data_IF_595345226345
#
_entry.id   IF_595345226345
#
_cell.length_a   1.000
_cell.length_b   1.000
_cell.length_c   1.000
_cell.angle_alpha   90.00
_cell.angle_beta   90.00
_cell.angle_gamma   90.00
#
_symmetry.space_group_name_H-M   'P 1'
#
loop_
_entity.id
_entity.type
_entity.pdbx_description
1 polymer ?
#
# COMPACT_ATOMS: atom_id res chain seq x y z
N UNK A 1 -34.53 14.13 19.25
CA UNK A 1 -33.38 13.07 18.38
C UNK A 1 -32.16 13.87 17.95
N UNK A 2 -31.33 14.04 18.81
CA UNK A 2 -30.26 14.12 18.71
C UNK A 2 -29.59 13.44 17.33
N UNK A 3 -29.07 14.48 16.58
CA UNK A 3 -28.27 14.38 15.21
C UNK A 3 -26.81 13.77 15.75
N UNK A 4 -26.95 12.56 16.17
CA UNK A 4 -25.33 12.22 15.65
C UNK A 4 -24.49 12.64 14.74
N UNK A 5 -23.53 14.02 14.98
CA UNK A 5 -22.75 14.06 14.31
C UNK A 5 -21.50 13.68 13.80
N UNK A 6 -21.62 13.17 12.26
CA UNK A 6 -21.00 12.19 11.25
C UNK A 6 -19.26 12.43 12.24
N UNK A 7 -18.93 11.47 12.37
CA UNK A 7 -17.46 11.78 11.96
C UNK A 7 -16.54 11.70 11.27
N UNK A 8 -15.66 12.08 10.65
CA UNK A 8 -14.63 12.21 9.24
C UNK A 8 -13.32 11.81 9.92
N UNK A 9 -12.65 10.69 8.77
CA UNK A 9 -11.43 10.09 9.14
C UNK A 9 -10.95 10.17 7.53
N UNK A 10 -9.93 10.97 7.61
CA UNK A 10 -9.40 10.32 6.19
C UNK A 10 -7.78 9.88 6.03
N UNK A 11 -7.72 9.10 5.56
CA UNK A 11 -6.07 7.85 5.38
C UNK A 11 -5.39 8.44 4.15
N UNK A 12 -4.67 8.69 4.48
CA UNK A 12 -3.78 8.68 2.67
C UNK A 12 -2.82 7.73 3.17
N UNK A 13 -2.54 6.90 1.73
CA UNK A 13 -1.34 5.87 1.45
C UNK A 13 -0.90 5.81 0.15
N UNK A 14 0.30 4.91 -0.03
CA UNK A 14 0.02 4.71 -1.46
C UNK A 14 -0.80 3.70 -1.88
N UNK A 15 -1.32 3.27 -3.21
CA UNK A 15 -1.88 2.15 -3.90
C UNK A 15 -1.82 0.65 -3.28
N UNK A 16 -0.54 0.35 -3.20
CA UNK A 16 0.28 -0.94 -2.52
C UNK A 16 -0.56 -0.79 -1.09
N UNK A 17 -0.19 0.04 -0.17
CA UNK A 17 -0.46 -0.03 0.93
C UNK A 17 -2.18 -0.30 1.38
N UNK A 18 -2.39 0.61 0.34
CA UNK A 18 -4.25 0.70 0.61
C UNK A 18 -4.67 -0.82 0.61
N UNK A 19 -4.44 -1.58 -0.54
CA UNK A 19 -4.85 -2.77 -1.27
C UNK A 19 -4.37 -3.57 -0.77
N UNK A 20 -2.80 -4.27 -0.25
CA UNK A 20 -2.83 -4.72 0.76
C UNK A 20 -2.83 -5.21 2.25
N UNK A 21 -3.64 -3.93 2.81
CA UNK A 21 -3.20 -3.78 3.77
C UNK A 21 -4.68 -3.77 4.48
N UNK A 22 -5.10 -2.47 4.02
CA UNK A 22 -6.34 -1.95 5.21
C UNK A 22 -7.84 -2.38 3.94
N UNK A 23 -7.55 -2.21 2.66
CA UNK A 23 -9.11 -2.72 2.31
C UNK A 23 -9.92 -3.99 2.71
N UNK A 24 -8.77 -4.82 2.83
CA UNK A 24 -9.17 -6.05 3.02
C UNK A 24 -9.86 -6.06 4.58
N UNK A 25 -9.63 -5.43 5.30
CA UNK A 25 -9.86 -5.35 6.76
C UNK A 25 -10.95 -3.97 6.99
N UNK A 26 -11.09 -3.72 6.10
CA UNK A 26 -12.18 -2.03 6.19
C UNK A 26 -13.54 -2.36 7.21
N UNK A 27 -13.79 -3.61 7.08
CA UNK A 27 -14.97 -3.91 7.59
C UNK A 27 -14.87 -3.67 9.25
N UNK A 28 -14.29 -4.55 9.55
CA UNK A 28 -13.72 -4.46 11.20
C UNK A 28 -13.43 -3.56 11.36
N UNK A 29 -12.90 -2.18 11.15
CA UNK A 29 -13.09 -0.92 11.66
C UNK A 29 -14.50 -0.08 11.80
N UNK A 30 -15.17 -0.42 10.64
CA UNK A 30 -16.26 0.02 10.18
C UNK A 30 -17.59 -0.23 11.24
N UNK A 31 -17.50 -1.58 11.65
CA UNK A 31 -18.51 -2.20 12.45
C UNK A 31 -18.62 -1.47 14.09
N UNK A 32 -17.15 -0.35 14.43
CA UNK A 32 -17.27 0.17 15.46
C UNK A 32 -18.02 1.27 15.56
N UNK A 33 -18.07 1.65 14.47
CA UNK A 33 -18.61 3.31 14.29
C UNK A 33 -19.91 3.49 13.35
N UNK A 34 -20.67 3.82 13.27
CA UNK A 34 -22.02 3.67 12.96
C UNK A 34 -22.65 5.28 12.01
N UNK A 35 -21.68 6.15 12.47
CA UNK A 35 -21.71 7.44 12.00
C UNK A 35 -20.15 7.92 11.84
N UNK A 36 -19.52 7.00 11.02
CA UNK A 36 -18.00 7.60 10.47
C UNK A 36 -18.33 7.76 8.92
N UNK A 37 -17.15 8.69 8.54
CA UNK A 37 -17.37 8.32 6.82
C UNK A 37 -15.43 8.33 6.90
N UNK A 38 -15.52 7.59 6.77
CA UNK A 38 -13.75 7.21 6.05
C UNK A 38 -13.52 7.24 4.83
N UNK A 39 -12.74 8.26 4.69
CA UNK A 39 -12.08 8.34 3.56
C UNK A 39 -10.76 7.52 3.29
N UNK A 40 -10.31 6.76 1.92
CA UNK A 40 -8.87 6.19 1.63
C UNK A 40 -8.57 6.91 0.76
N UNK A 41 -7.35 7.50 0.49
CA UNK A 41 -6.88 8.14 -0.29
C UNK A 41 -5.06 7.24 -1.17
N UNK A 42 -5.29 7.56 -2.62
CA UNK A 42 -3.97 7.36 -2.92
C UNK A 42 -3.13 8.73 -3.68
N UNK A 43 -3.91 9.72 -3.30
CA UNK A 43 -3.78 10.94 -4.29
C UNK A 43 -2.76 11.63 -3.35
N UNK A 44 -1.83 12.35 -3.50
CA UNK A 44 -0.79 13.79 -2.90
C UNK A 44 -1.78 14.39 -1.57
N UNK A 45 -1.70 14.31 -0.45
CA UNK A 45 -2.23 15.15 0.53
C UNK A 45 -1.36 15.80 1.73
N UNK A 46 -1.81 16.53 2.51
CA UNK A 46 -1.08 16.83 2.87
C UNK A 46 -1.62 17.08 4.82
N UNK A 47 -0.49 16.69 5.48
CA UNK A 47 -1.38 16.79 6.61
C UNK A 47 -1.34 18.17 7.52
N UNK A 48 -0.31 18.64 6.94
CA UNK A 48 -0.75 20.38 7.25
C UNK A 48 -1.07 21.47 6.81
N UNK A 49 -2.18 20.69 5.82
CA UNK A 49 -3.43 21.91 5.49
C UNK A 49 -4.66 21.16 5.81
N UNK A 50 -4.69 20.04 7.01
CA UNK A 50 -5.57 19.27 7.30
C UNK A 50 -6.45 18.44 5.97
N UNK A 51 -5.82 18.08 4.99
CA UNK A 51 -6.26 17.50 3.65
C UNK A 51 -7.01 15.88 4.38
N UNK A 52 -5.70 15.89 4.97
CA UNK A 52 -6.00 14.02 5.58
C UNK A 52 -5.35 14.42 7.01
N UNK A 53 -6.35 13.09 7.64
CA UNK A 53 -5.81 12.71 9.35
C UNK A 53 -4.90 11.69 9.63
N UNK A 54 -4.26 10.83 8.38
CA UNK A 54 -3.12 10.09 8.87
C UNK A 54 -2.80 9.84 7.22
N UNK A 55 -1.71 9.91 7.49
CA UNK A 55 -0.39 9.28 6.17
C UNK A 55 0.00 8.00 6.72
N UNK A 56 0.26 7.16 5.97
CA UNK A 56 0.96 6.28 5.54
C UNK A 56 1.91 6.48 4.78
N UNK A 57 3.26 6.16 4.98
CA UNK A 57 4.33 6.30 4.10
C UNK A 57 5.44 5.49 4.34
N UNK A 58 6.59 5.10 3.60
CA UNK A 58 7.71 4.28 4.45
C UNK A 58 8.85 5.18 3.96
N UNK A 59 8.94 6.31 4.03
CA UNK A 59 9.81 7.44 4.93
C UNK A 59 8.95 7.98 5.65
N UNK A 60 9.80 7.86 7.02
CA UNK A 60 8.89 8.93 7.87
C UNK A 60 9.68 10.45 7.77
N UNK A 61 8.36 11.24 7.48
CA UNK A 61 8.95 12.47 7.49
C UNK A 61 9.66 13.06 9.00
N UNK A 62 11.09 13.93 8.38
CA UNK A 62 11.79 13.85 9.28
C UNK A 62 11.56 15.55 10.20
N UNK A 63 10.90 16.66 9.48
CA UNK A 63 10.08 18.09 9.81
C UNK A 63 8.74 18.00 10.23
N UNK A 64 8.31 19.15 11.03
CA UNK A 64 6.88 19.82 11.52
C UNK A 64 6.70 18.95 12.61
N UNK A 65 4.97 19.79 13.02
CA UNK A 65 4.58 18.81 14.42
C UNK A 65 3.78 17.48 14.17
N UNK A 66 4.90 16.61 13.73
CA UNK A 66 3.87 15.27 13.18
C UNK A 66 4.10 14.54 14.48
N UNK A 67 3.45 13.23 14.57
CA UNK A 67 3.38 12.08 15.51
C UNK A 67 4.20 10.96 14.40
N UNK A 68 4.94 10.33 14.76
CA UNK A 68 5.17 9.01 13.66
C UNK A 68 4.80 7.54 14.44
N UNK A 69 4.66 6.33 14.31
CA UNK A 69 4.27 4.97 14.53
C UNK A 69 4.30 4.10 13.45
N UNK A 70 5.76 3.36 13.78
CA UNK A 70 5.94 2.28 12.91
C UNK A 70 4.80 1.55 12.93
N UNK A 71 3.76 1.11 12.06
CA UNK A 71 2.71 0.12 11.89
C UNK A 71 2.60 -1.37 11.39
N UNK A 72 4.02 -1.32 10.75
CA UNK A 72 3.95 -2.77 10.45
C UNK A 72 5.11 -2.87 9.13
N UNK A 73 5.52 -3.55 7.98
CA UNK A 73 5.97 -3.63 6.97
C UNK A 73 5.32 -4.63 5.83
N UNK A 74 5.46 -3.32 4.75
CA UNK A 74 5.09 -3.70 3.31
C UNK A 74 5.95 -4.91 2.81
N UNK A 75 5.41 -5.88 2.63
CA UNK A 75 6.55 -7.43 1.78
C UNK A 75 6.07 -7.00 0.29
N UNK A 76 7.35 -6.74 -0.63
CA UNK A 76 7.13 -7.01 -1.65
C UNK A 76 8.13 -7.99 -2.67
N UNK A 77 7.97 -8.70 -3.45
CA UNK A 77 8.01 -9.62 -3.89
C UNK A 77 8.24 -9.46 -5.48
N UNK A 78 8.43 -9.83 -7.03
CA UNK A 78 8.99 -10.17 -8.19
C UNK A 78 7.78 -11.44 -8.75
N UNK A 79 6.76 -11.31 -9.55
CA UNK A 79 6.45 -11.97 -9.97
C UNK A 79 5.44 -12.25 -11.43
N UNK A 80 6.00 -13.02 -11.95
CA UNK A 80 5.18 -13.36 -13.23
C UNK A 80 3.87 -13.93 -13.35
N UNK A 81 3.19 -14.11 -14.85
CA UNK A 81 2.39 -14.76 -15.34
C UNK A 81 2.73 -16.53 -15.01
N UNK A 82 2.37 -17.46 -14.30
CA UNK A 82 2.92 -18.97 -14.20
C UNK A 82 1.71 -18.99 -15.87
N UNK A 83 1.02 -18.55 -16.40
CA UNK A 83 -0.02 -19.45 -17.38
C UNK A 83 0.15 -18.99 -18.43
N UNK A 84 1.63 -18.41 -18.61
CA UNK A 84 2.29 -18.24 -19.82
C UNK A 84 3.12 -18.92 -20.23
N UNK A 85 3.42 -19.83 -21.15
CA UNK A 85 4.09 -20.93 -21.52
C UNK A 85 5.75 -19.97 -22.03
N UNK A 86 5.50 -19.23 -22.44
CA UNK A 86 6.63 -17.91 -22.85
C UNK A 86 7.58 -17.34 -21.58
N UNK A 87 8.63 -17.44 -22.01
CA UNK A 87 9.85 -16.92 -21.13
C UNK A 87 9.69 -15.47 -21.05
N UNK A 88 9.82 -15.06 -19.19
CA UNK A 88 9.42 -13.49 -19.43
C UNK A 88 10.30 -13.15 -19.83
N UNK A 89 10.51 -12.01 -20.48
CA UNK A 89 11.68 -11.42 -20.93
C UNK A 89 11.35 -9.63 -20.91
N UNK A 90 10.68 -9.09 -20.03
CA UNK A 90 10.76 -7.39 -19.46
C UNK A 90 9.97 -7.25 -18.27
N UNK A 91 9.41 -6.24 -17.75
CA UNK A 91 8.76 -5.62 -16.18
C UNK A 91 8.05 -4.81 -16.35
N UNK A 92 7.36 -4.66 -15.51
CA UNK A 92 6.32 -3.49 -15.40
C UNK A 92 6.90 -2.79 -14.31
N UNK A 93 6.76 -1.23 -14.15
CA UNK A 93 6.96 -0.18 -13.08
C UNK A 93 5.80 -0.06 -12.94
N UNK A 94 5.29 0.71 -12.05
CA UNK A 94 4.10 1.03 -11.50
C UNK A 94 5.04 2.14 -10.92
N UNK A 95 4.60 3.36 -11.65
CA UNK A 95 4.63 4.95 -11.00
C UNK A 95 3.81 5.38 -10.02
N UNK A 96 3.80 5.57 -8.64
CA UNK A 96 3.22 5.75 -7.47
C UNK A 96 3.08 4.88 -6.68
N UNK A 97 3.87 3.73 -6.81
CA UNK A 97 3.88 2.37 -5.93
C UNK A 97 4.76 2.03 -5.11
N UNK A 98 5.18 1.09 -5.29
CA UNK A 98 6.29 0.41 -4.83
C UNK A 98 7.33 0.98 -5.24
N UNK A 99 7.54 0.80 -6.29
CA UNK A 99 9.01 1.18 -7.34
C UNK A 99 9.48 1.96 -6.57
N UNK A 100 9.05 3.11 -6.09
CA UNK A 100 10.03 4.54 -5.59
C UNK A 100 10.66 3.94 -4.06
N UNK A 101 10.22 3.03 -3.63
CA UNK A 101 10.50 2.67 -2.37
C UNK A 101 11.55 1.43 -2.24
N UNK A 102 11.19 0.69 -3.29
CA UNK A 102 12.05 -0.52 -3.66
C UNK A 102 13.81 -0.13 -4.22
N UNK A 103 14.37 -1.02 -3.99
CA UNK A 103 15.48 -1.58 -4.67
C UNK A 103 15.61 -1.86 -5.95
N UNK A 104 15.08 -1.52 -7.26
CA UNK A 104 14.45 -2.32 -8.10
C UNK A 104 16.16 -2.64 -8.96
N UNK A 105 16.80 -2.72 -8.41
CA UNK A 105 18.54 -3.57 -9.03
C UNK A 105 18.73 -4.93 -9.20
N UNK A 106 17.66 -5.15 -8.44
CA UNK A 106 17.44 -7.17 -8.72
C UNK A 106 16.17 -7.33 -9.72
N UNK A 107 15.37 -6.69 -9.75
CA UNK A 107 14.78 -6.94 -11.50
C UNK A 107 15.30 -6.19 -12.57
N UNK A 108 16.22 -4.83 -12.62
CA UNK A 108 17.02 -4.25 -13.75
C UNK A 108 18.21 -5.33 -14.04
N UNK A 109 18.87 -5.99 -13.16
CA UNK A 109 19.83 -7.09 -13.45
C UNK A 109 18.98 -8.30 -14.26
N UNK A 110 17.85 -8.61 -13.99
CA UNK A 110 17.41 -9.79 -14.28
C UNK A 110 17.00 -9.10 -16.04
N UNK A 111 15.99 -8.38 -16.05
CA UNK A 111 15.58 -7.53 -17.07
C UNK A 111 15.54 -6.23 -17.88
N UNK A 112 16.60 -6.22 -17.26
CA UNK A 112 16.97 -4.62 -18.20
C UNK A 112 17.04 -3.53 -17.08
N UNK A 113 17.69 -2.21 -17.42
CA UNK A 113 16.99 -0.98 -16.85
C UNK A 113 15.78 -0.38 -17.16
N UNK A 114 15.32 -0.36 -18.62
CA UNK A 114 14.05 -0.10 -18.68
C UNK A 114 12.86 -0.87 -18.88
N UNK A 115 11.62 -0.28 -17.89
CA UNK A 115 10.71 -1.27 -17.91
C UNK A 115 9.73 -1.36 -19.43
N UNK A 116 9.63 -2.65 -19.83
CA UNK A 116 8.47 -2.52 -21.11
C UNK A 116 7.04 -1.83 -20.88
N UNK A 117 6.62 -1.28 -19.77
CA UNK A 117 5.23 -0.66 -19.48
C UNK A 117 5.77 0.16 -18.28
N UNK A 118 5.37 1.43 -18.33
CA UNK A 118 5.41 2.21 -17.15
C UNK A 118 3.32 2.17 -16.97
N UNK A 119 2.81 1.84 -15.66
CA UNK A 119 1.46 1.63 -15.22
C UNK A 119 1.41 2.40 -14.00
N UNK A 120 0.19 3.24 -14.23
CA UNK A 120 -0.33 4.16 -12.44
C UNK A 120 -1.11 3.20 -11.77
N UNK A 121 -1.07 1.87 -11.48
CA UNK A 121 -2.04 1.43 -11.15
C UNK A 121 -2.01 -0.47 -11.00
N UNK A 122 -1.92 -0.80 -9.53
CA UNK A 122 -1.74 -2.41 -9.13
C UNK A 122 -2.67 -3.19 -10.26
N UNK A 123 -4.16 -3.48 -10.16
CA UNK A 123 -4.94 -3.41 -10.69
C UNK A 123 -4.65 -3.02 -12.44
N UNK A 124 -3.94 -2.52 -12.95
CA UNK A 124 -3.38 -2.38 -14.82
C UNK A 124 -2.40 -2.90 -14.78
N UNK A 125 -1.54 -3.00 -13.65
CA UNK A 125 -0.29 -4.10 -13.78
C UNK A 125 -0.58 -5.37 -13.75
N UNK A 126 -1.85 -6.24 -12.99
CA UNK A 126 -1.88 -7.28 -12.65
C UNK A 126 -2.71 -8.14 -14.67
N UNK A 127 -4.04 -6.58 -14.74
CA UNK A 127 -4.28 -7.30 -16.25
C UNK A 127 -3.26 -7.03 -17.66
N UNK A 128 -2.60 -6.44 -17.50
CA UNK A 128 -1.44 -6.43 -18.26
C UNK A 128 -0.44 -7.46 -18.10
N UNK A 129 0.29 -8.19 -16.89
CA UNK A 129 0.51 -9.43 -16.91
C UNK A 129 -0.54 -10.58 -16.94
N UNK A 130 -1.86 -10.40 -17.55
CA UNK A 130 -2.43 -11.60 -17.99
C UNK A 130 -2.43 -11.68 -19.23
N UNK A 131 -1.88 -10.77 -20.11
CA UNK A 131 -1.56 -10.70 -21.39
C UNK A 131 -0.36 -10.49 -22.12
N UNK A 132 0.69 -10.68 -21.05
CA UNK A 132 2.39 -10.00 -21.04
C UNK A 132 3.23 -10.56 -20.49
N UNK A 133 4.32 -11.42 -21.36
CA UNK A 133 5.12 -12.18 -20.18
C UNK A 133 6.33 -11.50 -19.76
N UNK A 134 5.88 -10.53 -19.37
CA UNK A 134 6.41 -9.01 -18.00
C UNK A 134 6.09 -9.50 -16.37
N UNK A 135 7.49 -9.20 -15.63
CA UNK A 135 7.74 -9.55 -14.22
C UNK A 135 6.75 -8.17 -13.76
N UNK A 136 6.44 -7.74 -12.83
CA UNK A 136 6.50 -6.91 -12.07
C UNK A 136 6.56 -7.17 -10.15
N UNK A 137 7.14 -6.42 -9.91
CA UNK A 137 7.14 -6.12 -8.25
C UNK A 137 5.48 -5.74 -7.77
N UNK A 138 5.14 -6.73 -6.90
CA UNK A 138 3.75 -6.94 -6.32
C UNK A 138 4.13 -6.63 -4.78
N UNK A 139 3.35 -5.94 -3.98
CA UNK A 139 2.81 -6.47 -2.68
C UNK A 139 2.03 -7.73 -2.53
N UNK A 140 3.01 -8.49 -1.79
CA UNK A 140 2.74 -10.13 -1.77
C UNK A 140 1.29 -10.60 -1.26
N UNK A 141 0.67 -10.09 -0.56
CA UNK A 141 -0.40 -10.08 0.13
C UNK A 141 -1.56 -9.83 -0.92
N UNK A 142 -1.47 -8.68 -1.70
CA UNK A 142 -2.13 -8.59 -3.11
C UNK A 142 -2.26 -9.60 -4.38
N UNK A 143 -1.16 -9.63 -4.23
CA UNK A 143 -0.63 -10.46 -5.79
C UNK A 143 -0.92 -12.31 -5.20
N UNK A 144 -1.49 -12.71 -3.87
CA UNK A 144 -2.01 -13.69 -3.32
C UNK A 144 -3.52 -14.29 -3.94
N UNK A 145 -4.03 -13.43 -4.33
CA UNK A 145 -5.50 -12.60 -4.86
C UNK A 145 -5.56 -13.61 -6.53
N UNK A 146 -4.58 -13.68 -7.02
CA UNK A 146 -4.81 -13.71 -8.36
C UNK A 146 -3.99 -15.00 -8.62
N UNK A 147 -4.52 -16.31 -8.78
CA UNK A 147 -4.23 -17.91 -9.31
C UNK A 147 -2.79 -17.98 -9.68
N UNK A 148 -3.14 -16.90 -11.02
CA UNK A 148 -2.43 -16.95 -12.47
C UNK A 148 -0.75 -16.42 -12.45
N UNK A 149 -0.24 -15.64 -10.44
CA UNK A 149 0.92 -14.92 -10.81
C UNK A 149 1.62 -16.13 -9.80
N UNK A 150 2.84 -16.49 -10.06
CA UNK A 150 4.14 -17.17 -9.31
C UNK A 150 5.32 -16.06 -8.96
N UNK A 151 5.64 -16.21 -7.43
CA UNK A 151 6.62 -15.67 -7.16
C UNK A 151 7.89 -15.88 -8.13
N UNK A 152 8.84 -15.06 -8.75
CA UNK A 152 9.96 -14.75 -9.31
C UNK A 152 11.38 -15.22 -8.01
N UNK A 153 11.24 -16.83 -7.38
CA UNK A 153 11.99 -16.77 -6.40
C UNK A 153 13.37 -16.75 -6.55
N UNK A 154 14.33 -16.50 -7.16
CA UNK A 154 16.00 -15.77 -6.96
C UNK A 154 15.72 -14.66 -7.04
N UNK A 155 14.78 -13.67 -7.32
CA UNK A 155 14.82 -11.99 -7.11
C UNK A 155 14.26 -12.02 -5.13
N UNK A 156 15.09 -11.38 -4.66
CA UNK A 156 14.59 -11.53 -3.28
C UNK A 156 13.32 -10.48 -2.83
N UNK A 157 12.93 -10.94 -2.07
CA UNK A 157 11.85 -10.13 -1.24
C UNK A 157 12.35 -9.29 -0.51
N UNK A 158 11.99 -8.11 -0.39
CA UNK A 158 11.91 -6.71 0.05
C UNK A 158 10.90 -6.19 1.26
N UNK A 159 11.30 -6.15 2.31
CA UNK A 159 10.13 -5.41 3.40
C UNK A 159 10.75 -3.96 3.64
N UNK A 160 9.17 -2.87 3.04
CA UNK A 160 9.26 -1.76 3.29
C UNK A 160 8.35 -1.26 4.74
N UNK A 161 9.22 -0.30 5.38
CA UNK A 161 8.33 -0.36 6.73
C UNK A 161 7.50 1.22 6.35
N UNK A 162 6.69 0.80 7.06
CA UNK A 162 5.06 1.40 7.08
C UNK A 162 5.25 2.30 8.77
N UNK A 163 5.23 3.36 8.00
CA UNK A 163 4.94 4.78 8.98
C UNK A 163 3.90 5.44 9.34
N UNK A 164 2.86 5.31 9.63
CA UNK A 164 1.33 6.09 10.16
C UNK A 164 2.27 7.30 10.85
N UNK A 165 2.04 8.46 9.98
CA UNK A 165 1.89 9.96 10.75
C UNK A 165 0.70 10.91 10.22
N UNK A 166 0.59 11.43 11.58
CA UNK A 166 -0.16 12.38 12.26
C UNK A 166 0.02 13.76 12.79
N UNK A 167 -1.04 14.87 12.89
CA UNK A 167 -0.59 15.93 13.20
C UNK A 167 -0.15 15.80 14.85
N UNK A 168 0.52 16.55 15.62
CA UNK A 168 0.49 16.65 17.35
C UNK A 168 -0.38 17.03 17.93
N UNK A 169 -1.65 17.75 17.06
CA UNK A 169 -2.69 18.48 18.15
C UNK A 169 -3.76 17.29 18.45
N UNK A 170 -3.65 15.76 17.11
CA UNK A 170 -4.75 14.94 17.52
C UNK A 170 -4.50 14.00 18.48
N UNK A 171 -3.06 14.09 18.99
CA UNK A 171 -2.76 12.92 19.80
C UNK A 171 -3.26 12.53 20.60
N UNK A 172 -4.82 13.33 21.39
CA UNK A 172 -5.54 12.51 22.36
C UNK A 172 -6.46 12.51 21.21
N UNK A 173 -6.99 12.57 20.38
CA UNK A 173 -8.18 11.66 19.48
C UNK A 173 -8.89 10.61 19.59
N UNK A 174 -9.66 9.99 20.36
CA UNK A 174 -9.81 8.86 20.29
C UNK A 174 -9.73 8.28 18.69
N UNK A 175 -10.61 9.15 17.72
CA UNK A 175 -10.68 8.05 16.60
C UNK A 175 -9.21 7.70 15.59
N UNK A 176 -8.41 8.83 16.21
CA UNK A 176 -6.70 8.65 15.95
C UNK A 176 -6.53 7.29 16.64
N UNK A 177 -6.18 7.44 17.38
CA UNK A 177 -5.96 6.08 18.42
C UNK A 177 -6.43 4.46 17.79
N UNK A 178 -7.58 4.45 17.75
CA UNK A 178 -8.83 3.01 17.10
C UNK A 178 -8.36 3.23 15.59
N UNK A 179 -8.08 3.82 15.06
CA UNK A 179 -7.86 3.84 14.13
C UNK A 179 -6.29 3.72 13.57
N UNK A 180 -5.42 3.79 14.59
CA UNK A 180 -3.91 3.14 14.66
C UNK A 180 -3.56 2.04 14.87
N UNK A 181 -4.74 1.53 15.96
CA UNK A 181 -4.10 0.49 16.34
C UNK A 181 -5.18 -0.69 15.04
N UNK A 182 -6.36 -0.14 14.18
CA UNK A 182 -7.15 -0.70 13.54
C UNK A 182 -5.56 -1.46 12.11
N UNK A 183 -5.33 0.12 11.94
CA UNK A 183 -4.22 -0.09 10.97
C UNK A 183 -2.69 -0.92 11.31
N UNK A 184 -2.61 -1.21 12.54
CA UNK A 184 -1.16 -1.61 13.03
C UNK A 184 -1.82 -3.67 13.16
N UNK A 185 -2.68 -3.61 13.97
CA UNK A 185 -3.88 -5.23 13.57
C UNK A 185 -3.60 -5.38 11.86
N UNK A 186 -4.21 -4.28 11.08
CA UNK A 186 -4.30 -4.91 9.83
C UNK A 186 -2.86 -5.37 9.27
N UNK A 187 -1.63 -5.01 9.62
CA UNK A 187 -0.41 -5.66 8.71
C UNK A 187 -0.15 -6.89 9.79
N UNK A 188 -0.99 -7.33 11.00
CA UNK A 188 -0.29 -8.50 11.95
C UNK A 188 -1.24 -9.60 11.61
N UNK A 189 -2.60 -9.59 11.33
CA UNK A 189 -3.86 -10.67 11.40
C UNK A 189 -3.68 -11.55 10.02
N UNK A 190 -2.05 -11.88 9.30
CA UNK A 190 -2.29 -12.58 8.64
C UNK A 190 -0.53 -13.42 8.76
N UNK A 191 -0.05 -13.63 9.69
CA UNK A 191 1.00 -14.82 10.15
C UNK A 191 -0.05 -16.11 10.16
#
# INVERSE_FOLDING_TARGET
MEQQKIQILRINANEATLNAQLVQNIASFSENYHNLNLTLSSHQASLAYGETDIILTHVAPTEGRIIRKKVGDLCVRAYRNAMLEAPTTGWIATAHGVDEAVEASDIFAEFGDMPQFTLHSLDMTVEVMRTSACAALLPARYAERFAHLDVIEHIPEQSLPVWACYHYTRKTDHIIKDALDWIEQSFHRLQ
#
